data_IF_372465629468
#
_entry.id   IF_372465629468
#
_cell.length_a   1.000
_cell.length_b   1.000
_cell.length_c   1.000
_cell.angle_alpha   90.00
_cell.angle_beta   90.00
_cell.angle_gamma   90.00
#
_symmetry.space_group_name_H-M   'P 1'
#
loop_
_entity.id
_entity.type
_entity.pdbx_description
1 polymer ?
#
# COMPACT_ATOMS: atom_id res chain seq x y z
N UNK A 1 14.59 18.75 -3.21
CA UNK A 1 14.08 17.83 -4.36
C UNK A 1 14.74 18.59 -5.26
N UNK A 2 14.69 17.04 -6.79
CA UNK A 2 15.29 17.29 -7.69
C UNK A 2 13.97 16.97 -8.29
N UNK A 3 14.20 18.12 -9.64
CA UNK A 3 12.55 18.52 -10.69
C UNK A 3 13.14 17.00 -11.97
N UNK A 4 11.73 16.97 -11.66
CA UNK A 4 11.46 15.52 -13.09
C UNK A 4 10.35 16.12 -14.30
N UNK A 5 10.87 16.46 -15.40
CA UNK A 5 9.80 17.04 -16.66
C UNK A 5 9.95 16.06 -17.26
N UNK A 6 8.42 15.71 -17.68
CA UNK A 6 7.78 14.30 -18.21
C UNK A 6 6.82 15.02 -19.16
N UNK A 7 6.28 14.55 -20.16
CA UNK A 7 5.29 14.84 -20.99
C UNK A 7 4.28 13.63 -21.31
N UNK A 8 2.80 13.96 -20.98
CA UNK A 8 2.09 13.33 -20.96
C UNK A 8 0.89 13.37 -21.86
N UNK A 9 0.49 12.35 -22.33
CA UNK A 9 -0.74 12.51 -23.31
C UNK A 9 -1.92 13.34 -22.60
N UNK A 10 -2.40 14.39 -23.56
CA UNK A 10 -3.43 15.32 -23.25
C UNK A 10 -4.71 15.19 -22.47
N UNK A 11 -4.95 13.63 -22.60
CA UNK A 11 -6.14 12.70 -22.21
C UNK A 11 -6.23 12.51 -20.52
N UNK A 12 -4.66 12.17 -20.05
CA UNK A 12 -4.36 11.53 -18.84
C UNK A 12 -3.72 13.11 -18.23
N UNK A 13 -3.28 14.30 -19.05
CA UNK A 13 -3.10 15.29 -18.67
C UNK A 13 -4.51 16.01 -17.88
N UNK A 14 -5.50 16.36 -18.69
CA UNK A 14 -6.60 16.61 -18.36
C UNK A 14 -7.32 16.03 -16.89
N UNK A 15 -8.16 14.61 -16.76
CA UNK A 15 -7.90 13.48 -16.16
C UNK A 15 -7.20 14.02 -14.80
N UNK A 16 -6.12 14.32 -14.60
CA UNK A 16 -4.84 14.44 -13.40
C UNK A 16 -5.66 16.06 -13.09
N UNK A 17 -6.02 17.04 -14.12
CA UNK A 17 -6.54 18.25 -13.62
C UNK A 17 -7.28 17.70 -12.89
N UNK A 18 -8.69 17.30 -13.42
CA UNK A 18 -9.53 17.06 -12.23
C UNK A 18 -9.90 16.71 -10.83
N UNK A 19 -8.60 15.29 -10.87
CA UNK A 19 -8.52 14.62 -9.60
C UNK A 19 -7.90 15.84 -8.83
N UNK A 20 -6.88 16.33 -8.99
CA UNK A 20 -6.05 17.43 -8.50
C UNK A 20 -7.25 18.58 -7.70
N UNK A 21 -7.85 18.86 -8.66
CA UNK A 21 -9.06 20.12 -8.43
C UNK A 21 -10.00 19.30 -7.29
N UNK A 22 -10.18 18.13 -7.84
CA UNK A 22 -11.28 17.72 -6.85
C UNK A 22 -10.87 17.10 -5.22
N UNK A 23 -9.65 17.26 -5.31
CA UNK A 23 -8.45 16.94 -3.72
C UNK A 23 -8.10 18.47 -3.82
N UNK A 24 -8.48 19.38 -4.34
CA UNK A 24 -7.96 20.72 -3.90
C UNK A 24 -6.15 20.91 -3.64
N UNK A 25 -5.58 20.10 -4.31
CA UNK A 25 -4.21 20.53 -4.42
C UNK A 25 -3.59 20.36 -5.90
N UNK A 26 -2.59 21.23 -5.95
CA UNK A 26 -2.14 21.00 -7.22
C UNK A 26 -1.36 19.92 -7.39
N UNK A 27 -1.36 20.44 -9.56
CA UNK A 27 -1.16 18.89 -10.39
C UNK A 27 0.16 18.30 -9.91
N UNK A 28 1.06 19.07 -9.36
CA UNK A 28 2.48 18.33 -8.92
C UNK A 28 2.24 17.92 -7.56
N UNK A 29 1.60 18.30 -6.91
CA UNK A 29 1.49 17.73 -5.26
C UNK A 29 0.74 16.25 -5.50
N UNK A 30 -0.50 16.13 -6.53
CA UNK A 30 -1.00 14.89 -6.75
C UNK A 30 -0.47 13.90 -7.50
N UNK A 31 0.68 14.48 -8.16
CA UNK A 31 1.46 13.51 -8.89
C UNK A 31 2.45 12.68 -8.44
N UNK A 32 3.10 13.81 -7.10
CA UNK A 32 4.25 13.54 -6.13
C UNK A 32 3.65 12.77 -5.23
N UNK A 33 2.56 12.78 -5.03
CA UNK A 33 1.32 11.77 -3.98
C UNK A 33 1.29 10.38 -4.57
N UNK A 34 0.74 10.31 -5.86
CA UNK A 34 0.73 9.41 -6.59
C UNK A 34 2.21 8.30 -6.80
N UNK A 35 3.04 8.99 -7.16
CA UNK A 35 4.40 8.63 -7.33
C UNK A 35 4.90 7.76 -6.00
N UNK A 36 4.70 8.14 -4.66
CA UNK A 36 5.08 8.07 -3.62
C UNK A 36 4.31 6.68 -3.19
N UNK A 37 2.88 6.89 -3.28
CA UNK A 37 2.12 6.02 -3.11
C UNK A 37 2.75 4.66 -4.23
N UNK A 38 2.75 4.65 -5.26
CA UNK A 38 3.13 3.77 -6.35
C UNK A 38 4.56 2.98 -5.56
N UNK A 39 5.95 3.93 -5.25
CA UNK A 39 6.65 3.63 -5.05
C UNK A 39 6.78 2.81 -3.59
N UNK A 40 5.98 3.03 -2.61
CA UNK A 40 5.39 3.01 -1.58
C UNK A 40 5.08 1.24 -1.58
N UNK A 41 3.98 1.15 -2.60
CA UNK A 41 3.20 -0.20 -3.19
C UNK A 41 4.25 -1.40 -3.72
N UNK A 42 5.32 -0.96 -4.35
CA UNK A 42 6.16 -1.62 -4.59
C UNK A 42 6.75 -2.04 -3.53
N UNK A 43 8.02 -1.39 -3.10
CA UNK A 43 8.69 -1.66 -1.95
C UNK A 43 8.17 -2.54 -1.19
N UNK A 44 6.96 -1.90 -0.63
CA UNK A 44 6.06 -3.17 0.18
C UNK A 44 6.68 -4.88 -0.44
N UNK A 45 6.00 -4.67 -1.34
CA UNK A 45 5.65 -5.81 -1.82
C UNK A 45 7.29 -6.78 -2.00
N UNK A 46 7.68 -6.12 -2.28
CA UNK A 46 9.27 -6.37 -2.40
C UNK A 46 10.41 -6.91 -1.13
N UNK A 47 9.65 -6.19 -0.11
CA UNK A 47 10.17 -6.17 1.66
C UNK A 47 9.02 -7.77 1.98
N UNK A 48 7.67 -7.60 1.38
CA UNK A 48 7.01 -9.00 1.88
C UNK A 48 7.31 -10.41 1.58
N UNK A 49 7.92 -10.32 -0.12
CA UNK A 49 8.35 -11.12 -0.36
C UNK A 49 9.67 -11.72 0.04
N UNK A 50 10.61 -11.22 0.50
CA UNK A 50 12.25 -11.43 1.24
C UNK A 50 11.58 -11.69 2.70
N UNK A 51 10.99 -11.14 3.09
CA UNK A 51 10.38 -11.80 4.44
C UNK A 51 10.18 -13.05 4.04
N UNK A 52 9.08 -13.24 3.71
CA UNK A 52 8.51 -14.76 3.46
C UNK A 52 9.53 -15.79 3.69
N UNK A 53 9.99 -15.41 2.34
CA UNK A 53 11.34 -16.50 2.39
C UNK A 53 11.82 -17.11 3.37
N UNK A 54 12.28 -16.29 4.71
CA UNK A 54 12.60 -16.33 6.01
C UNK A 54 11.63 -16.78 6.74
N UNK A 55 10.57 -17.34 6.26
CA UNK A 55 9.54 -17.67 7.27
C UNK A 55 9.65 -18.60 7.66
N UNK A 56 9.46 -19.36 8.65
CA UNK A 56 9.16 -21.32 9.03
C UNK A 56 7.77 -21.41 9.33
N UNK A 57 7.11 -22.50 8.64
CA UNK A 57 5.95 -22.26 8.65
C UNK A 57 5.41 -23.50 9.64
N UNK A 58 6.48 -24.32 9.83
CA UNK A 58 6.32 -25.30 11.20
C UNK A 58 6.58 -24.73 12.46
N UNK A 59 7.11 -23.34 12.93
CA UNK A 59 7.23 -22.66 13.82
C UNK A 59 5.83 -21.82 14.18
N UNK A 60 5.45 -21.50 12.80
CA UNK A 60 4.20 -20.82 12.75
C UNK A 60 2.86 -21.53 12.91
N UNK A 61 2.80 -22.64 12.59
CA UNK A 61 1.83 -23.69 13.05
C UNK A 61 2.21 -24.38 14.27
N UNK A 62 2.81 -24.42 15.07
CA UNK A 62 3.50 -24.39 16.30
C UNK A 62 2.78 -23.37 17.59
N UNK A 63 3.04 -22.06 16.78
CA UNK A 63 2.51 -21.08 17.42
C UNK A 63 0.88 -21.01 17.51
N UNK A 64 -0.01 -21.21 16.61
CA UNK A 64 -1.05 -21.16 16.28
C UNK A 64 -1.73 -22.39 16.96
N UNK A 65 -1.07 -23.69 17.12
CA UNK A 65 -1.41 -24.73 18.04
C UNK A 65 -1.71 -24.08 19.67
N UNK A 66 -0.72 -23.32 20.14
CA UNK A 66 -0.86 -22.86 21.39
C UNK A 66 -2.37 -22.09 21.71
N UNK A 67 -2.98 -21.43 20.40
CA UNK A 67 -4.76 -21.09 21.28
C UNK A 67 -5.33 -21.99 21.51
N UNK A 68 -6.07 -21.34 22.07
CA UNK A 68 -7.14 -22.39 23.03
C UNK A 68 -8.51 -22.85 22.09
N UNK A 69 -8.72 -24.49 21.93
CA UNK A 69 -10.58 -24.16 20.93
C UNK A 69 -11.24 -23.90 22.01
N UNK A 70 -11.36 -22.81 22.02
CA UNK A 70 -12.97 -22.40 22.63
C UNK A 70 -13.62 -21.00 21.92
N UNK A 71 -14.83 -20.92 22.28
CA UNK A 71 -15.87 -19.60 21.88
C UNK A 71 -14.79 -18.44 21.90
N UNK A 72 -15.40 -17.28 21.25
CA UNK A 72 -14.80 -16.20 21.52
C UNK A 72 -15.20 -15.38 22.17
N UNK A 73 -14.67 -14.84 23.20
CA UNK A 73 -15.36 -13.94 24.76
C UNK A 73 -16.35 -13.19 24.38
N UNK A 74 -17.29 -13.14 24.66
CA UNK A 74 -18.38 -12.04 25.30
C UNK A 74 -17.91 -10.50 24.80
N UNK A 75 -18.43 -10.49 23.67
CA UNK A 75 -18.01 -8.59 23.03
C UNK A 75 -17.20 -8.94 21.86
N UNK A 76 -16.17 -10.37 21.69
CA UNK A 76 -15.70 -10.60 20.66
C UNK A 76 -16.32 -10.82 18.93
N UNK A 77 -17.49 -11.00 18.96
CA UNK A 77 -18.57 -11.24 17.92
C UNK A 77 -19.23 -10.11 17.31
N UNK A 78 -18.83 -9.61 16.07
CA UNK A 78 -19.28 -8.11 15.24
C UNK A 78 -20.76 -8.99 14.37
#
# INVERSE_FOLDING_TARGET
MSALSLRLPDSIHRHIKELARKEGVSINQFIASAVSEKVSAIATEDYLQERAQRADKSAFQAILAKVPKREPLPGDNF
#
